data_IF_696120836416
#
_entry.id   IF_696120836416
#
_cell.length_a   1.000
_cell.length_b   1.000
_cell.length_c   1.000
_cell.angle_alpha   90.00
_cell.angle_beta   90.00
_cell.angle_gamma   90.00
#
_symmetry.space_group_name_H-M   'P 1'
#
loop_
_entity.id
_entity.type
_entity.pdbx_description
1 polymer ?
#
# COMPACT_ATOMS: atom_id res chain seq x y z
N UNK A 1 -6.81 -23.91 -60.66
CA UNK A 1 -7.15 -22.10 -59.91
C UNK A 1 -8.06 -23.13 -58.71
N UNK A 2 -8.96 -23.63 -58.56
CA UNK A 2 -9.35 -23.88 -57.15
C UNK A 2 -8.85 -24.48 -56.04
N UNK A 3 -7.59 -24.79 -55.94
CA UNK A 3 -7.00 -25.18 -55.32
C UNK A 3 -6.15 -23.91 -54.19
N UNK A 4 -6.10 -22.56 -55.13
CA UNK A 4 -5.24 -21.80 -53.98
C UNK A 4 -6.41 -20.51 -53.31
N UNK A 5 -7.92 -20.69 -53.57
CA UNK A 5 -8.98 -19.79 -52.63
C UNK A 5 -9.05 -21.06 -51.54
N UNK A 6 -8.84 -21.91 -51.39
CA UNK A 6 -9.03 -23.14 -49.81
C UNK A 6 -7.92 -22.73 -48.86
N UNK A 7 -6.72 -22.48 -49.60
CA UNK A 7 -5.83 -21.76 -48.25
C UNK A 7 -5.62 -20.34 -47.84
N UNK A 8 -7.00 -19.46 -48.71
CA UNK A 8 -6.22 -18.28 -48.45
C UNK A 8 -7.65 -18.38 -47.40
N UNK A 9 -8.85 -18.63 -47.90
CA UNK A 9 -10.09 -19.03 -46.30
C UNK A 9 -9.35 -19.59 -45.22
N UNK A 10 -8.46 -20.91 -45.82
CA UNK A 10 -8.08 -21.30 -43.95
C UNK A 10 -7.48 -20.36 -43.31
N UNK A 11 -6.44 -19.41 -43.90
CA UNK A 11 -5.24 -18.80 -43.15
C UNK A 11 -6.10 -17.36 -42.41
N UNK A 12 -7.47 -16.87 -43.30
CA UNK A 12 -8.19 -16.18 -42.84
C UNK A 12 -8.82 -16.57 -41.25
N UNK A 13 -9.27 -17.57 -41.17
CA UNK A 13 -10.15 -18.34 -40.71
C UNK A 13 -9.06 -18.23 -38.92
N UNK A 14 -7.73 -19.01 -39.50
CA UNK A 14 -6.84 -18.79 -38.46
C UNK A 14 -6.52 -18.28 -37.38
N UNK A 15 -6.65 -16.61 -38.15
CA UNK A 15 -5.85 -15.19 -37.86
C UNK A 15 -7.00 -15.07 -37.20
N UNK A 16 -8.39 -15.08 -37.40
CA UNK A 16 -9.52 -14.26 -36.67
C UNK A 16 -9.58 -15.31 -35.05
N UNK A 17 -9.26 -16.67 -34.99
CA UNK A 17 -9.37 -17.73 -33.84
C UNK A 17 -8.09 -17.11 -32.97
N UNK A 18 -7.18 -16.95 -33.59
CA UNK A 18 -6.10 -16.56 -32.64
C UNK A 18 -6.22 -15.10 -32.21
N UNK A 19 -7.13 -14.36 -32.71
CA UNK A 19 -7.20 -13.13 -32.62
C UNK A 19 -8.12 -13.06 -31.17
N UNK A 20 -8.91 -13.77 -31.23
CA UNK A 20 -10.47 -14.60 -30.27
C UNK A 20 -9.42 -14.62 -28.81
N UNK A 21 -8.61 -16.20 -29.42
CA UNK A 21 -7.86 -16.73 -27.91
C UNK A 21 -7.33 -15.82 -27.52
N UNK A 22 -6.60 -14.87 -28.37
CA UNK A 22 -5.62 -14.19 -27.18
C UNK A 22 -6.19 -12.89 -26.59
N UNK A 23 -7.71 -12.27 -27.11
CA UNK A 23 -8.58 -11.46 -26.19
C UNK A 23 -8.94 -11.99 -24.82
N UNK A 24 -9.64 -13.60 -25.48
CA UNK A 24 -9.70 -14.15 -23.96
C UNK A 24 -8.94 -14.47 -22.74
N UNK A 25 -7.52 -14.33 -23.20
CA UNK A 25 -6.40 -14.65 -22.60
C UNK A 25 -6.20 -13.05 -21.61
N UNK A 26 -5.73 -12.00 -22.23
CA UNK A 26 -6.03 -10.99 -22.08
C UNK A 26 -7.01 -10.69 -20.88
N UNK A 27 -8.04 -11.06 -21.30
CA UNK A 27 -9.62 -10.58 -20.64
C UNK A 27 -9.61 -11.64 -19.03
N UNK A 28 -8.80 -13.15 -19.05
CA UNK A 28 -8.74 -14.04 -18.12
C UNK A 28 -7.62 -12.89 -17.51
N UNK A 29 -6.31 -12.79 -17.59
CA UNK A 29 -5.20 -12.11 -17.04
C UNK A 29 -5.90 -10.73 -16.35
N UNK A 30 -6.90 -9.64 -16.70
CA UNK A 30 -7.46 -8.43 -16.25
C UNK A 30 -8.21 -8.85 -15.01
N UNK A 31 -9.03 -10.01 -15.23
CA UNK A 31 -10.05 -10.61 -14.39
C UNK A 31 -9.39 -10.84 -13.07
N UNK A 32 -8.14 -11.60 -13.50
CA UNK A 32 -7.11 -12.37 -13.02
C UNK A 32 -6.25 -10.97 -11.55
N UNK A 33 -6.25 -10.07 -12.15
CA UNK A 33 -5.48 -9.12 -11.67
C UNK A 33 -6.57 -8.27 -10.87
N UNK A 34 -8.02 -8.08 -10.80
CA UNK A 34 -8.88 -7.28 -10.41
C UNK A 34 -9.09 -7.97 -8.91
N UNK A 35 -9.46 -9.48 -9.15
CA UNK A 35 -9.50 -10.83 -8.35
C UNK A 35 -8.13 -10.22 -7.13
N UNK A 36 -7.23 -10.25 -7.15
CA UNK A 36 -5.98 -10.29 -6.67
C UNK A 36 -6.15 -8.89 -6.14
N UNK A 37 -6.58 -7.49 -6.63
CA UNK A 37 -6.50 -6.22 -6.09
C UNK A 37 -7.67 -5.99 -4.85
N UNK A 38 -8.61 -7.02 -5.35
CA UNK A 38 -10.08 -7.08 -4.29
C UNK A 38 -9.60 -8.10 -2.79
N UNK A 39 -8.69 -8.91 -3.55
CA UNK A 39 -8.40 -9.53 -2.27
C UNK A 39 -7.43 -8.59 -1.34
N UNK A 40 -6.29 -7.60 -1.49
CA UNK A 40 -5.65 -7.04 -1.14
C UNK A 40 -6.27 -6.06 -0.69
N UNK A 41 -7.44 -5.34 -1.05
CA UNK A 41 -8.28 -4.17 -0.90
C UNK A 41 -8.87 -4.78 0.70
N UNK A 42 -9.79 -6.18 1.01
CA UNK A 42 -10.04 -7.06 1.96
C UNK A 42 -9.06 -7.36 3.26
N UNK A 43 -8.26 -7.68 2.68
CA UNK A 43 -6.69 -7.39 3.76
C UNK A 43 -5.78 -6.37 4.70
N UNK A 44 -6.68 -5.43 4.32
CA UNK A 44 -6.26 -3.59 4.84
C UNK A 44 -6.85 -2.80 5.13
N UNK A 45 -8.05 -2.96 5.40
CA UNK A 45 -9.36 -2.03 5.71
C UNK A 45 -8.65 -0.66 6.50
N UNK A 46 -8.29 -1.32 7.67
CA UNK A 46 -7.49 -0.21 8.48
C UNK A 46 -6.51 0.97 7.50
N UNK A 47 -5.37 0.43 6.41
CA UNK A 47 -4.96 1.64 5.91
C UNK A 47 -5.83 1.97 4.73
N UNK A 48 -6.55 1.75 4.44
CA UNK A 48 -7.78 2.00 3.21
C UNK A 48 -8.10 3.81 4.27
N UNK A 49 -8.38 3.56 5.10
CA UNK A 49 -9.53 4.30 6.34
C UNK A 49 -8.66 5.47 6.30
N UNK A 50 -7.18 5.29 6.61
CA UNK A 50 -6.27 6.06 6.68
C UNK A 50 -5.99 7.14 5.72
N UNK A 51 -5.49 6.04 4.96
CA UNK A 51 -5.53 6.83 3.72
C UNK A 51 -6.81 8.30 2.94
N UNK A 52 -7.78 7.70 2.96
CA UNK A 52 -9.03 8.55 2.75
C UNK A 52 -9.16 9.95 4.03
N UNK A 53 -9.13 9.71 5.34
CA UNK A 53 -8.64 10.59 6.12
C UNK A 53 -7.66 11.26 5.88
N UNK A 54 -6.27 10.79 5.32
CA UNK A 54 -5.24 11.33 4.99
C UNK A 54 -5.51 12.90 3.65
N UNK A 55 -6.32 12.16 2.83
CA UNK A 55 -6.76 12.68 1.83
C UNK A 55 -7.72 14.26 1.91
N UNK A 56 -8.82 13.78 2.75
CA UNK A 56 -9.18 14.66 3.03
C UNK A 56 -8.67 15.77 4.10
N UNK A 57 -7.92 15.33 4.90
CA UNK A 57 -7.50 16.83 5.27
C UNK A 57 -5.79 17.33 4.37
N UNK A 58 -5.71 16.50 3.00
CA UNK A 58 -4.92 17.45 1.92
C UNK A 58 -5.91 18.46 1.10
N UNK A 59 -6.95 17.73 0.68
CA UNK A 59 -8.51 18.52 0.63
C UNK A 59 -8.33 19.99 1.32
N UNK A 60 -8.56 19.57 2.53
CA UNK A 60 -8.50 20.73 3.47
C UNK A 60 -7.57 21.76 3.22
N UNK A 61 -6.92 21.08 3.33
CA UNK A 61 -5.49 21.69 3.64
C UNK A 61 -5.06 22.75 2.27
N UNK A 62 -5.49 21.98 1.02
CA UNK A 62 -5.20 23.13 -0.08
C UNK A 62 -6.22 24.40 -0.25
N UNK A 63 -7.39 23.86 -0.18
CA UNK A 63 -8.65 24.52 -0.48
C UNK A 63 -8.39 25.67 0.64
N UNK A 64 -7.65 25.62 2.20
CA UNK A 64 -7.81 26.97 3.35
C UNK A 64 -6.24 27.36 3.40
N UNK A 65 -5.67 26.72 2.31
CA UNK A 65 -4.01 27.26 2.07
C UNK A 65 -3.47 28.52 2.87
N UNK A 66 -5.14 29.17 1.73
CA UNK A 66 -4.70 30.61 1.21
C UNK A 66 -5.09 31.78 2.31
N UNK A 67 -6.46 30.76 3.29
CA UNK A 67 -7.14 31.81 4.22
C UNK A 67 -6.94 31.69 5.48
N UNK A 68 -5.46 30.16 5.98
CA UNK A 68 -5.47 29.89 7.23
C UNK A 68 -4.20 30.70 7.86
N UNK A 69 -4.45 31.55 9.60
CA UNK A 69 -3.09 31.82 9.84
C UNK A 69 -1.74 30.63 9.85
N UNK A 70 -1.17 30.99 10.04
CA UNK A 70 0.59 30.45 9.51
C UNK A 70 0.31 29.49 10.84
N UNK A 71 0.31 29.52 12.49
CA UNK A 71 -0.11 28.59 13.37
C UNK A 71 -0.60 27.14 13.14
N UNK A 72 -2.63 27.60 12.20
CA UNK A 72 -3.10 26.45 11.55
C UNK A 72 -2.63 25.72 10.50
N UNK A 73 -1.89 26.15 9.79
CA UNK A 73 -1.54 25.47 8.60
C UNK A 73 -0.18 24.73 9.26
N UNK A 74 0.69 25.28 10.34
CA UNK A 74 1.69 24.30 10.43
C UNK A 74 1.32 23.12 11.55
N UNK A 75 0.68 23.61 12.21
CA UNK A 75 -0.82 21.91 13.05
C UNK A 75 -1.34 20.94 11.83
N UNK A 76 -1.69 22.09 10.74
CA UNK A 76 -2.46 20.89 9.77
C UNK A 76 -1.50 20.25 8.81
N UNK A 77 -0.37 20.38 8.81
CA UNK A 77 1.27 20.00 8.33
C UNK A 77 1.05 19.31 9.19
N UNK A 78 1.62 19.50 10.39
CA UNK A 78 1.69 18.13 11.54
C UNK A 78 0.62 16.76 11.64
N UNK A 79 -0.29 17.36 11.08
CA UNK A 79 -1.42 16.00 10.96
C UNK A 79 -0.89 15.29 10.00
N UNK A 80 -0.88 16.16 8.80
CA UNK A 80 -0.54 15.34 7.64
C UNK A 80 0.36 14.42 7.47
N UNK A 81 1.76 15.39 8.36
CA UNK A 81 2.68 13.80 8.70
C UNK A 81 2.45 13.25 9.52
N UNK A 82 2.13 13.12 10.68
CA UNK A 82 1.36 12.24 11.48
C UNK A 82 0.69 10.98 11.07
N UNK A 83 -0.35 11.45 9.99
CA UNK A 83 -1.21 10.24 9.66
C UNK A 83 -0.71 9.38 8.29
N UNK A 84 -0.12 10.34 7.48
CA UNK A 84 1.19 9.43 6.86
C UNK A 84 2.05 8.54 7.04
N UNK A 85 2.78 8.88 8.58
CA UNK A 85 3.56 7.79 9.43
C UNK A 85 2.49 6.61 10.22
N UNK A 86 0.75 7.13 9.94
CA UNK A 86 0.28 5.59 10.61
C UNK A 86 -0.22 5.10 9.42
N UNK A 87 0.10 5.65 7.91
CA UNK A 87 -0.50 4.78 6.84
C UNK A 87 0.53 3.81 7.18
N UNK A 88 1.99 3.99 6.69
CA UNK A 88 2.89 3.28 6.79
C UNK A 88 2.71 2.61 7.88
N UNK A 89 2.68 2.89 9.40
CA UNK A 89 2.50 1.79 10.72
C UNK A 89 1.31 0.86 10.36
N UNK A 90 0.79 1.63 9.69
CA UNK A 90 -0.65 0.13 10.08
C UNK A 90 -0.38 -0.94 9.00
N UNK A 91 0.47 -0.49 7.84
CA UNK A 91 0.90 -1.54 6.71
C UNK A 91 1.77 -2.46 7.35
N UNK A 92 2.78 -1.73 8.34
CA UNK A 92 3.77 -2.76 8.41
C UNK A 92 3.09 -3.37 9.64
N UNK A 93 2.43 -3.15 10.49
CA UNK A 93 1.57 -4.38 11.59
C UNK A 93 0.76 -5.19 11.09
N UNK A 94 -0.25 -4.48 9.50
CA UNK A 94 -1.09 -5.41 9.42
C UNK A 94 -0.47 -6.80 8.71
N UNK A 95 1.03 -6.25 7.81
CA UNK A 95 1.87 -7.63 7.54
C UNK A 95 2.53 -8.02 8.24
N UNK A 96 3.01 -7.62 9.60
CA UNK A 96 3.27 -8.09 10.27
C UNK A 96 2.40 -9.79 11.09
N UNK A 97 1.51 -9.23 11.45
CA UNK A 97 0.44 -9.80 12.27
C UNK A 97 -0.04 -10.77 11.29
N UNK A 98 -0.29 -10.77 9.92
CA UNK A 98 -0.54 -11.94 9.12
C UNK A 98 0.87 -12.70 8.75
N UNK A 99 2.33 -12.40 9.15
CA UNK A 99 3.70 -13.04 8.88
C UNK A 99 3.88 -14.25 9.98
N UNK A 100 3.84 -13.50 11.41
CA UNK A 100 3.75 -14.00 12.54
C UNK A 100 2.62 -14.67 13.32
N UNK A 101 1.45 -14.41 13.28
CA UNK A 101 0.47 -14.58 14.22
C UNK A 101 -0.57 -15.46 13.41
N UNK A 102 -0.41 -16.58 13.23
CA UNK A 102 -0.83 -17.26 12.92
C UNK A 102 -2.48 -18.17 13.17
N UNK A 103 -2.20 -17.79 14.83
CA UNK A 103 -2.97 -18.58 15.79
C UNK A 103 -3.56 -17.42 16.96
N UNK A 104 -2.52 -16.39 17.55
CA UNK A 104 -3.00 -15.67 18.76
C UNK A 104 -3.36 -14.42 18.55
N UNK A 105 -5.12 -14.42 19.00
CA UNK A 105 -5.72 -12.72 18.63
C UNK A 105 -5.38 -12.21 19.89
N UNK A 106 -4.73 -12.19 20.99
CA UNK A 106 -3.94 -11.50 22.34
C UNK A 106 -3.00 -10.96 21.32
N UNK A 107 -1.89 -11.13 20.68
CA UNK A 107 -0.75 -10.68 19.98
C UNK A 107 -1.18 -9.44 18.83
N UNK A 108 -2.66 -9.79 18.50
CA UNK A 108 -2.58 -8.55 17.50
C UNK A 108 -3.13 -7.70 17.63
N UNK A 109 -4.32 -7.58 18.81
CA UNK A 109 -4.70 -6.46 20.21
C UNK A 109 -3.36 -5.56 20.25
N UNK A 110 -1.74 -6.36 20.95
CA UNK A 110 -1.09 -5.97 21.21
C UNK A 110 -0.36 -5.13 20.38
N UNK A 111 -0.04 -5.65 19.52
CA UNK A 111 0.64 -4.86 18.34
C UNK A 111 0.12 -3.88 17.81
N UNK A 112 -0.95 -4.08 17.56
CA UNK A 112 -2.46 -2.01 16.96
C UNK A 112 -2.32 -1.44 18.36
N UNK A 113 -1.76 -1.26 19.57
CA UNK A 113 -1.67 -0.73 20.88
C UNK A 113 -0.49 -0.25 21.15
N UNK A 114 0.77 -0.74 21.15
CA UNK A 114 1.94 -0.50 20.24
C UNK A 114 2.06 0.71 19.20
N UNK A 115 1.15 0.30 18.31
CA UNK A 115 1.27 0.98 17.16
C UNK A 115 0.71 2.59 17.44
N UNK A 116 -0.64 2.56 17.64
CA UNK A 116 -1.03 3.34 18.41
C UNK A 116 -0.41 4.35 19.50
N UNK A 117 -0.08 3.59 20.29
CA UNK A 117 0.96 4.45 21.66
C UNK A 117 2.13 5.33 21.01
N UNK A 118 3.21 4.11 19.80
CA UNK A 118 3.87 4.85 19.19
C UNK A 118 3.64 6.31 18.01
N UNK A 119 2.35 6.39 17.55
CA UNK A 119 1.38 7.20 16.85
C UNK A 119 1.74 8.55 17.82
N UNK A 120 0.90 8.17 19.11
CA UNK A 120 0.70 9.41 20.03
C UNK A 120 2.18 9.76 21.24
N UNK A 121 3.26 9.48 20.82
CA UNK A 121 4.26 9.15 21.42
C UNK A 121 5.13 10.07 20.29
N UNK A 122 5.00 9.59 18.91
CA UNK A 122 5.95 10.48 17.51
C UNK A 122 5.18 12.23 17.54
N UNK A 123 3.35 12.34 17.70
CA UNK A 123 3.18 13.22 17.89
C UNK A 123 3.62 14.26 18.97
N UNK A 124 3.44 13.72 20.05
CA UNK A 124 4.48 14.76 21.47
C UNK A 124 5.46 15.06 21.12
N UNK A 125 6.59 13.89 21.18
CA UNK A 125 8.17 14.16 20.98
C UNK A 125 8.74 14.56 20.33
N UNK A 126 8.24 14.57 18.79
CA UNK A 126 9.10 14.58 17.07
C UNK A 126 8.42 16.28 16.60
N UNK A 127 7.40 16.44 16.65
CA UNK A 127 6.90 17.91 16.10
C UNK A 127 6.27 18.96 17.04
N UNK A 128 7.05 19.17 17.81
CA UNK A 128 7.09 20.45 18.72
C UNK A 128 7.11 21.73 17.79
N UNK A 129 8.51 21.73 17.38
CA UNK A 129 8.43 23.09 15.80
C UNK A 129 8.63 22.43 14.37
N UNK A 130 8.13 23.18 13.17
CA UNK A 130 8.32 22.67 12.49
C UNK A 130 9.47 23.22 11.79
N UNK A 131 10.98 23.11 12.29
CA UNK A 131 12.13 23.46 11.89
C UNK A 131 12.50 22.14 11.16
N UNK A 132 13.35 22.22 9.94
CA UNK A 132 14.10 21.56 8.96
C UNK A 132 14.21 19.99 9.47
N UNK A 133 15.04 20.28 10.69
CA UNK A 133 15.31 19.32 11.37
C UNK A 133 14.46 17.87 11.56
N UNK A 134 13.06 18.79 12.55
CA UNK A 134 11.85 17.73 12.73
C UNK A 134 11.64 17.03 11.35
N UNK A 135 11.77 17.81 9.92
CA UNK A 135 11.25 17.29 8.21
C UNK A 135 12.09 16.03 8.23
N UNK A 136 13.54 16.05 8.55
CA UNK A 136 14.58 14.87 8.28
C UNK A 136 14.42 13.85 9.15
N UNK A 137 14.01 13.92 10.62
CA UNK A 137 13.77 12.78 11.73
C UNK A 137 12.64 11.92 11.12
N UNK A 138 11.64 13.16 10.62
CA UNK A 138 10.16 12.05 10.22
C UNK A 138 11.24 11.55 9.19
N UNK A 139 11.43 11.65 7.87
CA UNK A 139 11.83 10.90 6.71
C UNK A 139 12.82 9.75 7.39
N UNK A 140 13.72 9.99 8.11
CA UNK A 140 14.49 8.89 8.55
C UNK A 140 13.82 7.72 9.55
N UNK A 141 13.05 7.87 10.00
CA UNK A 141 11.96 7.01 11.08
C UNK A 141 11.12 6.61 10.04
N UNK A 142 10.78 7.29 8.80
CA UNK A 142 9.75 6.35 7.96
C UNK A 142 10.59 5.57 7.07
N UNK A 143 11.87 5.93 6.95
CA UNK A 143 12.82 5.06 5.88
C UNK A 143 13.33 3.61 6.75
N UNK A 144 13.70 3.75 8.08
CA UNK A 144 13.86 3.22 9.03
C UNK A 144 12.65 2.18 9.41
N UNK A 145 11.69 2.42 9.15
CA UNK A 145 10.34 1.50 8.99
C UNK A 145 9.97 0.50 8.32
N UNK A 146 10.65 1.22 6.78
CA UNK A 146 10.59 0.85 5.79
C UNK A 146 11.42 -0.50 5.34
N UNK A 147 13.26 -0.48 5.63
CA UNK A 147 14.03 -1.20 5.89
C UNK A 147 13.83 -2.10 6.76
N UNK A 148 13.37 -1.85 8.26
CA UNK A 148 13.24 -2.81 9.28
C UNK A 148 12.07 -4.02 8.69
N UNK A 149 10.94 -3.75 8.17
CA UNK A 149 10.15 -4.51 7.70
C UNK A 149 10.53 -5.09 6.09
N UNK A 150 11.85 -4.48 5.55
CA UNK A 150 12.11 -5.19 3.73
C UNK A 150 13.01 -6.10 4.68
N UNK A 151 13.72 -6.20 5.49
CA UNK A 151 14.80 -7.05 5.94
C UNK A 151 13.92 -8.30 7.24
N UNK A 152 12.93 -7.80 7.52
CA UNK A 152 12.33 -9.10 7.79
C UNK A 152 11.40 -9.73 6.95
N UNK A 153 11.23 -8.92 5.91
CA UNK A 153 10.81 -9.95 4.92
C UNK A 153 11.32 -10.75 4.06
N UNK A 154 12.45 -10.43 3.97
CA UNK A 154 13.42 -11.09 3.14
C UNK A 154 13.95 -12.54 4.22
N UNK A 155 13.97 -12.16 5.38
CA UNK A 155 14.68 -13.02 6.42
C UNK A 155 13.90 -14.74 6.17
N UNK A 156 12.49 -14.76 6.17
CA UNK A 156 11.98 -15.60 6.12
C UNK A 156 11.76 -16.12 4.70
N UNK A 157 11.98 -15.35 3.56
CA UNK A 157 11.93 -15.69 2.20
C UNK A 157 13.06 -17.40 2.13
N UNK A 158 14.08 -17.50 2.35
CA UNK A 158 15.04 -18.33 2.86
C UNK A 158 14.96 -19.68 2.65
N UNK A 159 14.11 -19.62 4.14
CA UNK A 159 13.76 -20.99 4.80
C UNK A 159 12.82 -21.67 4.00
N UNK A 160 12.12 -21.49 2.54
CA UNK A 160 11.66 -22.15 1.17
C UNK A 160 12.37 -22.81 0.46
N UNK A 161 13.73 -22.50 0.32
CA UNK A 161 14.79 -23.18 -0.70
C UNK A 161 15.91 -23.67 -0.07
N UNK A 162 15.69 -24.61 1.23
CA UNK A 162 16.71 -25.12 2.15
C UNK A 162 16.50 -26.29 2.35
N UNK A 163 14.70 -26.65 1.93
CA UNK A 163 14.30 -28.27 2.23
C UNK A 163 13.67 -28.66 0.66
N UNK A 164 14.60 -28.88 -0.02
CA UNK A 164 14.21 -29.88 -1.27
C UNK A 164 15.41 -30.16 -1.73
#
# INVERSE_FOLDING_TARGET
MARIQRYFGANHYGTLLEKEVAEIKVLKRIKTTIYNSRESVKRFPATILMSVVLVILLIYSNENRINMDLISIERLTKLNMTVGLGIMLSLCISLLIEKLVKKNNLFNIFIYGLGMIFLVVFYFLFLDKLKVVQRSRYLGTLLFLILAFFIFLKSKGEKTTRNM
#
